data_IF_032287155479
#
_entry.id   IF_032287155479
#
_cell.length_a   1.000
_cell.length_b   1.000
_cell.length_c   1.000
_cell.angle_alpha   90.00
_cell.angle_beta   90.00
_cell.angle_gamma   90.00
#
_symmetry.space_group_name_H-M   'P 1'
#
loop_
_entity.id
_entity.type
_entity.pdbx_description
1 polymer ?
#
# COMPACT_ATOMS: atom_id res chain seq x y z
N UNK A 1 18.35 53.53 28.99
CA UNK A 1 17.89 52.87 29.91
C UNK A 1 18.70 51.12 29.00
N UNK A 2 18.59 50.36 30.54
CA UNK A 2 19.17 49.15 30.14
C UNK A 2 18.07 47.99 29.75
N UNK A 3 18.14 47.67 28.91
CA UNK A 3 16.86 46.78 28.62
C UNK A 3 17.43 45.23 29.68
N UNK A 4 16.64 44.68 30.63
CA UNK A 4 17.27 43.91 31.07
C UNK A 4 16.44 42.40 30.61
N UNK A 5 17.64 41.54 29.55
CA UNK A 5 17.32 40.71 28.72
C UNK A 5 17.34 39.45 29.95
N UNK A 6 15.98 38.73 30.05
CA UNK A 6 15.73 37.47 30.37
C UNK A 6 16.07 36.31 29.80
N UNK A 7 16.87 35.74 30.09
CA UNK A 7 17.32 34.22 29.59
C UNK A 7 16.43 33.12 30.05
N UNK A 8 16.30 32.20 29.44
CA UNK A 8 16.04 30.83 29.71
C UNK A 8 16.02 30.20 30.40
N UNK A 9 15.87 29.78 31.63
CA UNK A 9 16.49 28.60 32.16
C UNK A 9 16.45 27.38 32.02
N UNK A 10 18.22 26.88 32.60
CA UNK A 10 18.34 25.20 31.97
C UNK A 10 17.21 24.45 32.06
N UNK A 11 16.21 24.70 33.52
CA UNK A 11 15.30 23.55 33.51
C UNK A 11 14.22 24.20 33.10
N UNK A 12 13.82 25.00 32.61
CA UNK A 12 13.40 25.12 31.45
C UNK A 12 12.94 24.55 30.17
N UNK A 13 14.18 24.63 29.33
CA UNK A 13 14.75 23.72 28.53
C UNK A 13 15.01 22.23 28.88
N UNK A 14 15.21 22.12 29.57
CA UNK A 14 15.01 20.11 30.32
C UNK A 14 13.94 19.63 30.30
N UNK A 15 12.49 20.43 30.79
CA UNK A 15 11.30 20.01 30.90
C UNK A 15 10.72 19.69 29.27
N UNK A 16 10.71 21.01 28.16
CA UNK A 16 10.50 21.25 27.30
C UNK A 16 10.88 19.84 25.94
N UNK A 17 12.52 19.95 26.08
CA UNK A 17 13.10 18.33 25.34
C UNK A 17 12.03 17.26 25.97
N UNK A 18 12.06 16.93 27.11
CA UNK A 18 11.68 15.47 27.32
C UNK A 18 10.47 15.45 27.20
N UNK A 19 9.38 16.55 27.43
CA UNK A 19 8.05 16.37 26.54
C UNK A 19 7.91 16.31 24.53
N UNK A 20 8.88 17.20 24.23
CA UNK A 20 8.90 16.51 22.88
C UNK A 20 9.39 15.02 22.74
N UNK A 21 10.08 14.37 23.61
CA UNK A 21 11.03 13.26 23.17
C UNK A 21 10.18 12.19 23.63
N UNK A 22 8.69 12.45 24.40
CA UNK A 22 7.75 11.32 25.03
C UNK A 22 6.91 11.57 23.77
N UNK A 23 6.98 12.87 23.54
CA UNK A 23 5.15 12.67 22.10
C UNK A 23 5.76 12.61 20.73
N UNK A 24 7.13 12.45 20.75
CA UNK A 24 8.21 11.91 19.54
C UNK A 24 7.92 10.90 19.06
N UNK A 25 8.32 9.96 20.94
CA UNK A 25 8.61 8.47 20.77
C UNK A 25 6.75 7.69 20.40
N UNK A 26 5.78 8.11 20.50
CA UNK A 26 4.72 8.05 20.69
C UNK A 26 4.08 8.19 18.97
N UNK A 27 4.44 9.59 18.52
CA UNK A 27 3.93 9.77 16.91
C UNK A 27 4.19 9.37 15.79
N UNK A 28 6.21 9.64 15.96
CA UNK A 28 7.12 8.22 14.66
C UNK A 28 6.54 7.60 14.51
N UNK A 29 6.26 5.98 14.94
CA UNK A 29 5.55 4.93 14.85
C UNK A 29 4.26 5.34 13.87
N UNK A 30 3.68 5.28 14.69
CA UNK A 30 2.15 5.63 13.71
C UNK A 30 2.30 6.41 12.62
N UNK A 31 3.45 7.50 12.68
CA UNK A 31 3.27 8.17 11.37
C UNK A 31 3.70 7.34 9.91
N UNK A 32 5.20 6.79 10.61
CA UNK A 32 5.56 5.58 9.66
C UNK A 32 4.52 4.43 8.91
N UNK A 33 4.08 3.74 9.75
CA UNK A 33 2.82 3.43 9.71
C UNK A 33 1.60 3.41 8.82
N UNK A 34 1.22 5.25 9.00
CA UNK A 34 0.66 5.93 7.90
C UNK A 34 1.28 5.75 6.52
N UNK A 35 2.40 6.19 6.23
CA UNK A 35 2.69 6.64 5.19
C UNK A 35 3.47 4.87 4.60
N UNK A 36 3.60 3.58 5.13
CA UNK A 36 3.81 2.68 4.44
C UNK A 36 2.28 2.24 3.87
N UNK A 37 1.55 2.47 4.41
CA UNK A 37 0.02 2.33 4.21
C UNK A 37 -0.34 2.90 2.89
N UNK A 38 -0.31 4.38 2.99
CA UNK A 38 -0.57 5.11 1.87
C UNK A 38 0.55 5.19 0.23
N UNK A 39 1.58 4.22 0.61
CA UNK A 39 2.78 3.87 -0.08
C UNK A 39 1.93 2.61 -0.57
N UNK A 40 1.45 1.48 -0.03
CA UNK A 40 0.62 0.44 -0.35
C UNK A 40 -0.18 0.69 -1.72
N UNK A 41 -1.02 1.86 -1.45
CA UNK A 41 -2.05 2.13 -2.30
C UNK A 41 -1.78 2.27 -3.33
N UNK A 42 -0.34 2.84 -3.72
CA UNK A 42 0.22 3.18 -5.21
C UNK A 42 0.13 1.67 -5.98
N UNK A 43 0.67 0.62 -5.19
CA UNK A 43 0.60 -1.24 -5.49
C UNK A 43 -0.58 -1.18 -6.23
N UNK A 44 -2.02 -0.89 -5.58
CA UNK A 44 -3.39 -0.57 -5.64
C UNK A 44 -3.49 -0.25 -7.42
N UNK A 45 -2.76 1.24 -7.43
CA UNK A 45 -3.17 1.82 -8.32
C UNK A 45 -2.35 0.80 -9.24
N UNK A 46 -0.98 0.83 -9.62
CA UNK A 46 -0.14 -0.04 -10.33
C UNK A 46 -0.68 -1.34 -11.13
N UNK A 47 -1.76 -1.84 -10.26
CA UNK A 47 -2.16 -2.87 -10.71
C UNK A 47 -3.56 -2.86 -11.34
N UNK A 48 -4.23 -1.08 -11.44
CA UNK A 48 -5.24 -1.03 -12.19
C UNK A 48 -5.70 -1.20 -13.34
N UNK A 49 -4.64 -0.93 -14.55
CA UNK A 49 -4.65 -1.53 -15.65
C UNK A 49 -4.74 -2.91 -16.10
N UNK A 50 -4.41 -3.20 -15.01
CA UNK A 50 -3.98 -5.02 -15.61
C UNK A 50 -5.42 -5.88 -15.24
N UNK A 51 -5.69 -5.31 -14.12
CA UNK A 51 -6.91 -5.49 -12.99
C UNK A 51 -8.35 -5.09 -14.15
N UNK A 52 -8.06 -3.97 -15.19
CA UNK A 52 -9.49 -3.85 -16.16
C UNK A 52 -9.10 -5.08 -17.07
N UNK A 53 -7.89 -5.01 -17.92
CA UNK A 53 -7.76 -5.84 -18.91
C UNK A 53 -8.37 -7.54 -18.73
N UNK A 54 -7.63 -7.67 -17.35
CA UNK A 54 -8.21 -9.44 -16.96
C UNK A 54 -9.90 -9.02 -17.00
N UNK A 55 -10.23 -8.14 -16.27
CA UNK A 55 -12.31 -8.36 -16.24
C UNK A 55 -12.99 -8.19 -17.75
N UNK A 56 -12.41 -7.52 -18.64
CA UNK A 56 -12.40 -7.18 -20.09
C UNK A 56 -12.22 -8.38 -20.83
N UNK A 57 -11.13 -9.35 -20.18
CA UNK A 57 -11.27 -10.44 -21.00
C UNK A 57 -11.60 -11.56 -20.39
N UNK A 58 -12.14 -11.74 -19.38
CA UNK A 58 -12.76 -12.68 -18.66
C UNK A 58 -14.45 -12.59 -18.90
N UNK A 59 -14.82 -11.20 -19.39
CA UNK A 59 -16.14 -11.08 -19.99
C UNK A 59 -16.46 -11.50 -21.21
N UNK A 60 -15.73 -11.43 -21.66
CA UNK A 60 -15.53 -12.05 -23.15
C UNK A 60 -15.23 -13.21 -23.47
N UNK A 61 -14.69 -13.97 -22.69
CA UNK A 61 -14.36 -15.42 -22.44
C UNK A 61 -15.77 -15.98 -21.57
N UNK A 62 -16.50 -15.30 -20.94
CA UNK A 62 -17.33 -15.79 -19.77
C UNK A 62 -16.56 -16.86 -19.03
N UNK A 63 -15.52 -16.56 -18.82
CA UNK A 63 -14.26 -17.50 -17.88
C UNK A 63 -13.04 -16.68 -17.57
N UNK A 64 -12.61 -17.06 -16.08
CA UNK A 64 -11.44 -16.26 -16.35
C UNK A 64 -10.13 -17.77 -16.53
N UNK A 65 -10.51 -18.44 -17.45
CA UNK A 65 -9.51 -19.68 -18.08
C UNK A 65 -8.85 -18.27 -19.03
N UNK A 66 -7.47 -18.17 -19.14
CA UNK A 66 -6.54 -17.47 -20.01
C UNK A 66 -7.11 -15.88 -19.96
N UNK A 67 -7.67 -15.21 -19.26
CA UNK A 67 -8.10 -13.79 -18.55
C UNK A 67 -6.87 -12.93 -18.32
N UNK A 68 -5.54 -13.30 -18.12
CA UNK A 68 -4.95 -12.95 -17.41
C UNK A 68 -3.72 -13.03 -18.66
N UNK A 69 -3.48 -14.06 -20.00
CA UNK A 69 -2.99 -14.32 -20.64
C UNK A 69 -2.07 -13.09 -21.18
N UNK A 70 -0.90 -13.45 -21.32
CA UNK A 70 0.01 -11.77 -22.49
C UNK A 70 0.39 -10.48 -21.44
N UNK A 71 -0.65 -10.45 -20.29
CA UNK A 71 -0.38 -9.28 -19.73
C UNK A 71 1.02 -9.10 -18.64
N UNK A 72 1.44 -8.01 -18.49
CA UNK A 72 2.52 -7.75 -17.79
C UNK A 72 2.42 -6.37 -16.97
N UNK A 73 2.70 -6.45 -16.04
CA UNK A 73 2.88 -4.91 -15.43
C UNK A 73 4.10 -4.19 -14.95
N UNK A 74 4.30 -2.85 -15.33
CA UNK A 74 5.63 -2.33 -15.35
C UNK A 74 5.95 -2.24 -14.12
N UNK A 75 7.43 -2.68 -14.16
CA UNK A 75 8.36 -2.45 -12.71
C UNK A 75 8.49 -1.25 -11.91
N UNK A 76 8.86 -0.03 -11.08
CA UNK A 76 9.45 1.02 -10.90
C UNK A 76 8.87 1.27 -9.87
N UNK A 77 9.61 2.81 -9.35
CA UNK A 77 8.82 3.57 -8.52
C UNK A 77 8.85 2.53 -6.89
N UNK A 78 7.38 2.46 -6.26
CA UNK A 78 7.21 1.57 -5.55
C UNK A 78 7.40 -0.03 -5.81
N UNK A 79 7.14 -0.42 -6.96
CA UNK A 79 6.70 -1.98 -7.61
C UNK A 79 8.26 -2.30 -8.08
N UNK A 80 8.72 -3.43 -6.84
CA UNK A 80 9.75 -4.06 -7.41
C UNK A 80 9.48 -5.55 -8.13
N UNK A 81 8.47 -5.58 -8.22
CA UNK A 81 7.98 -7.00 -9.36
C UNK A 81 6.92 -7.38 -9.31
N UNK A 82 6.01 -7.85 -10.67
CA UNK A 82 4.59 -8.19 -10.52
C UNK A 82 4.40 -8.97 -11.91
N UNK A 83 3.61 -9.78 -10.97
CA UNK A 83 2.98 -10.96 -12.13
C UNK A 83 1.61 -11.02 -12.41
N UNK A 84 1.24 -11.87 -13.55
CA UNK A 84 0.29 -11.71 -13.86
C UNK A 84 -0.61 -12.90 -13.96
N UNK A 85 -0.88 -14.00 -13.72
CA UNK A 85 -1.59 -15.24 -14.23
C UNK A 85 -2.03 -15.86 -15.15
N UNK A 86 -2.31 -16.42 -15.98
CA UNK A 86 -2.97 -16.66 -16.90
C UNK A 86 -4.53 -16.94 -16.51
N UNK A 87 -4.86 -17.03 -15.49
CA UNK A 87 -6.44 -16.82 -14.64
C UNK A 87 -6.40 -15.46 -14.43
N UNK A 88 -5.62 -14.61 -14.33
CA UNK A 88 -5.87 -13.31 -13.83
C UNK A 88 -5.66 -13.16 -12.25
N UNK A 89 -4.76 -13.73 -11.82
CA UNK A 89 -4.29 -13.25 -10.34
C UNK A 89 -2.95 -12.63 -10.54
N UNK A 90 -3.20 -11.51 -10.24
CA UNK A 90 -2.01 -10.12 -9.88
C UNK A 90 -1.30 -10.13 -8.80
N UNK A 91 -0.29 -10.32 -8.80
CA UNK A 91 0.41 -10.26 -7.77
C UNK A 91 1.44 -9.46 -8.21
N UNK A 92 1.77 -8.70 -7.13
CA UNK A 92 2.73 -7.12 -7.09
C UNK A 92 3.68 -7.26 -5.31
N UNK A 93 5.13 -7.01 -5.92
CA UNK A 93 6.19 -6.87 -4.95
C UNK A 93 6.23 -5.27 -5.13
N UNK A 94 6.00 -4.62 -3.59
CA UNK A 94 6.75 -3.58 -3.09
C UNK A 94 8.39 -3.26 -3.15
N UNK A 95 8.69 -2.46 -3.28
CA UNK A 95 10.14 -2.31 -3.33
C UNK A 95 10.65 -1.73 -1.71
N UNK A 96 11.49 -2.55 -1.16
CA UNK A 96 11.85 -2.30 0.33
C UNK A 96 12.25 -0.61 0.10
N UNK A 97 13.31 -0.40 -0.46
CA UNK A 97 13.87 0.87 -0.86
C UNK A 97 12.97 1.91 -0.27
N UNK A 98 11.94 1.59 -1.79
CA UNK A 98 11.09 2.97 -1.80
C UNK A 98 9.52 2.85 -0.54
N UNK A 99 9.35 1.56 -0.28
CA UNK A 99 8.00 1.13 0.93
C UNK A 99 8.49 1.52 2.26
N UNK A 100 10.03 1.46 2.34
CA UNK A 100 10.54 2.03 3.64
C UNK A 100 10.30 0.69 4.72
N UNK A 101 10.15 -0.39 4.43
CA UNK A 101 9.86 -2.05 4.58
C UNK A 101 9.95 -2.94 3.81
N UNK A 102 10.93 -3.89 4.30
CA UNK A 102 10.50 -5.17 3.60
C UNK A 102 9.08 -5.73 3.76
N UNK A 103 9.29 -6.45 2.64
CA UNK A 103 8.54 -7.83 2.48
C UNK A 103 6.90 -7.37 1.99
N UNK A 104 6.90 -5.78 1.72
CA UNK A 104 5.24 -5.65 1.59
C UNK A 104 4.89 -6.42 -0.46
N UNK A 105 3.68 -7.23 -0.06
CA UNK A 105 3.53 -7.86 -1.40
C UNK A 105 1.71 -7.43 -1.29
N UNK A 106 1.42 -7.44 -2.41
CA UNK A 106 -0.46 -7.35 -2.86
C UNK A 106 -1.03 -8.21 -3.79
N UNK A 107 -1.81 -9.12 -3.35
CA UNK A 107 -2.53 -10.02 -4.47
C UNK A 107 -3.91 -9.59 -4.58
N UNK A 108 -4.13 -9.32 -5.85
CA UNK A 108 -5.51 -9.25 -6.44
C UNK A 108 -6.28 -11.33 -6.85
N UNK A 109 -6.97 -11.11 -6.19
CA UNK A 109 -7.55 -12.48 -7.07
C UNK A 109 -8.82 -12.23 -7.45
N UNK A 110 -9.42 -12.49 -8.70
CA UNK A 110 -10.43 -13.05 -9.45
C UNK A 110 -11.57 -13.62 -9.13
N UNK A 111 -12.53 -13.25 -8.57
CA UNK A 111 -13.55 -14.56 -9.00
C UNK A 111 -14.49 -14.42 -9.76
N UNK A 112 -14.63 -15.18 -10.71
CA UNK A 112 -15.95 -15.34 -11.81
C UNK A 112 -17.52 -15.35 -11.08
N UNK A 113 -18.13 -14.21 -11.47
CA UNK A 113 -19.75 -14.29 -11.66
C UNK A 113 -20.09 -14.21 -12.25
N UNK A 114 -21.05 -15.82 -12.51
CA UNK A 114 -21.74 -15.81 -13.69
C UNK A 114 -22.91 -15.66 -13.79
N UNK A 115 -23.56 -15.21 -12.99
CA UNK A 115 -25.25 -14.39 -12.94
C UNK A 115 -25.19 -13.35 -13.03
N UNK A 116 -23.80 -12.49 -12.50
CA UNK A 116 -23.84 -11.18 -13.00
C UNK A 116 -22.72 -10.38 -14.49
N UNK A 117 -22.15 -11.97 -14.57
CA UNK A 117 -21.64 -12.05 -16.31
C UNK A 117 -20.18 -10.99 -15.73
N UNK A 118 -19.63 -10.93 -14.78
CA UNK A 118 -18.48 -9.88 -13.95
C UNK A 118 -17.55 -10.52 -13.15
N UNK A 119 -16.42 -9.94 -12.94
CA UNK A 119 -15.38 -10.30 -12.12
C UNK A 119 -15.66 -9.70 -10.71
N UNK A 120 -15.62 -10.18 -9.86
CA UNK A 120 -15.57 -10.01 -8.31
C UNK A 120 -14.02 -9.93 -8.00
N UNK A 121 -13.22 -8.83 -7.21
CA UNK A 121 -12.36 -9.02 -6.98
C UNK A 121 -12.22 -9.00 -5.67
N UNK A 122 -10.88 -10.10 -4.97
CA UNK A 122 -10.74 -9.71 -3.83
C UNK A 122 -8.93 -8.98 -3.20
N UNK A 123 -8.82 -8.70 -2.49
CA UNK A 123 -7.63 -8.00 -2.04
C UNK A 123 -6.65 -8.31 -0.53
N UNK A 124 -5.41 -8.81 -0.61
CA UNK A 124 -4.54 -8.99 -0.30
C UNK A 124 -3.66 -8.34 0.36
N UNK A 125 -2.96 -7.91 1.34
CA UNK A 125 -1.52 -7.22 1.73
C UNK A 125 -1.18 -7.84 2.52
N UNK A 126 0.09 -8.40 2.55
CA UNK A 126 1.47 -8.87 3.32
C UNK A 126 1.88 -7.74 3.91
N UNK A 127 2.60 -7.85 4.79
CA UNK A 127 2.08 -7.78 6.43
C UNK A 127 0.42 -7.33 6.37
N UNK A 128 -0.59 -7.80 6.94
CA UNK A 128 -1.94 -7.47 6.74
C UNK A 128 -2.02 -5.32 7.89
N UNK A 129 -0.76 -5.83 8.50
CA UNK A 129 -0.50 -4.27 9.52
C UNK A 129 -0.95 -2.84 8.28
N UNK A 130 -0.25 -2.96 6.94
CA UNK A 130 0.21 -2.07 6.24
C UNK A 130 -1.44 -2.02 5.32
N UNK A 131 -2.35 -2.67 5.35
CA UNK A 131 -3.63 -3.07 4.80
C UNK A 131 -3.94 -1.71 4.41
N UNK A 132 -4.46 -0.81 2.93
CA UNK A 132 -5.37 0.16 3.00
C UNK A 132 -6.69 -0.47 3.29
N UNK A 133 -7.80 0.57 2.97
CA UNK A 133 -8.77 0.04 3.80
C UNK A 133 -9.95 -0.57 2.51
N UNK A 134 -9.35 -0.10 1.23
CA UNK A 134 -9.55 -0.50 0.14
C UNK A 134 -9.20 -2.44 -0.16
N UNK A 135 -7.80 -2.56 0.62
CA UNK A 135 -8.11 -4.24 1.02
C UNK A 135 -8.06 -4.60 2.41
N UNK A 136 -8.97 -4.22 2.76
CA UNK A 136 -9.67 -4.94 4.19
C UNK A 136 -10.68 -6.13 3.84
N UNK A 137 -10.70 -7.08 3.73
CA UNK A 137 -11.73 -7.98 4.19
C UNK A 137 -12.25 -7.95 5.45
N UNK A 138 -13.39 -7.03 5.91
CA UNK A 138 -13.91 -7.01 7.42
C UNK A 138 -14.55 -8.95 7.59
#
# INVERSE_FOLDING_TARGET
>A
MKSIQKGFTLIELMIVVAIIGILAAVALPAYQDYTIRARTSELILAASAARTSVTEAAQALNSLASSGSGLTIGTGGKVSGATVSTDGLITIGGSDASMGTSGISMTLTPSWNATANTVVWSCDVAPVKYSPSSCRTD
#
